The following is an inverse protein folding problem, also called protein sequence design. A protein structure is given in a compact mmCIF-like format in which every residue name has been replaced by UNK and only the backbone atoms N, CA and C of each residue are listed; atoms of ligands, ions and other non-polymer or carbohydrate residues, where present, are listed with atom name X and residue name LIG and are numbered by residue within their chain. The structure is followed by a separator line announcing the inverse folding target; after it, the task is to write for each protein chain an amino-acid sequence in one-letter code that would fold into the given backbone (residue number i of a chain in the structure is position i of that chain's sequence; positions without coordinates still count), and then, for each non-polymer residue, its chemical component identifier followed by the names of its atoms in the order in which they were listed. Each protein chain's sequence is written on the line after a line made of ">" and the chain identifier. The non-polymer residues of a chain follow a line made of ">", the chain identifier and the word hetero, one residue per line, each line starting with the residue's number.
data_IF_614404079792
#
_entry.id   IF_614404079792
#
_cell.length_a   1.000
_cell.length_b   1.000
_cell.length_c   1.000
_cell.angle_alpha   90.00
_cell.angle_beta   90.00
_cell.angle_gamma   90.00
#
_symmetry.space_group_name_H-M   'P 1'
#
loop_
_entity.id
_entity.type
_entity.pdbx_description
1 polymer ?
2 polymer ?
3 polymer ?
#
loop_
_entity_poly.entity_id
_entity_poly.type
_entity_poly.pdbx_seq_one_letter_code
_entity_poly.pdbx_strand_id
2 'polydeoxyribonucleotide' '(DA)(DT)(DA)(DC)(DC)(DG)(DC)(DT)(DA)(DG)(DG)(DG)(DG)(DC)(DG)(DC)(DT)(DG)(DC)(DT)(DA)(DG)(DC)(DG)(DG)(DT)(DG)(DC)' ?
3 'polydeoxyribonucleotide' '(DG)(DC)(DA)(DC)(DC)(DG)(DC)(DT)(DA)(DG)(DC)(DA)(DG)(DC)(DG)(DC)(DC)(DC)(DC)(DT)(DA)(DG)(DC)(DG)(DG)(DT)(DA)(DT)' ?
#
# COMPACT_ATOMS: atom_id res chain seq x y z
N UNK A 1 -15.65 7.05 -17.67
CA UNK A 1 -17.08 7.25 -17.89
C UNK A 1 -17.78 5.94 -18.25
N UNK A 2 -18.72 5.53 -17.40
CA UNK A 2 -19.47 4.31 -17.63
C UNK A 2 -20.49 4.51 -18.74
N UNK A 3 -20.49 3.61 -19.72
CA UNK A 3 -21.31 3.79 -20.91
C UNK A 3 -21.94 2.47 -21.38
N UNK A 4 -23.23 2.52 -21.70
CA UNK A 4 -23.94 1.36 -22.23
C UNK A 4 -24.06 1.42 -23.75
N UNK A 5 -23.49 0.43 -24.42
CA UNK A 5 -23.63 0.30 -25.87
C UNK A 5 -24.44 -0.93 -26.24
N UNK A 6 -25.32 -0.78 -27.23
CA UNK A 6 -26.13 -1.89 -27.72
C UNK A 6 -25.75 -2.18 -29.16
N UNK A 7 -24.81 -3.10 -29.31
CA UNK A 7 -24.19 -3.39 -30.60
C UNK A 7 -24.75 -4.65 -31.25
N UNK A 8 -24.38 -4.87 -32.51
CA UNK A 8 -24.82 -6.04 -33.24
C UNK A 8 -24.10 -7.29 -32.73
N UNK A 9 -24.69 -8.46 -32.98
CA UNK A 9 -24.07 -9.72 -32.59
C UNK A 9 -22.78 -9.96 -33.36
N UNK A 10 -22.72 -9.45 -34.58
CA UNK A 10 -21.52 -9.56 -35.41
C UNK A 10 -20.37 -8.78 -34.77
N UNK A 11 -20.64 -7.54 -34.39
CA UNK A 11 -19.64 -6.69 -33.77
C UNK A 11 -19.16 -7.29 -32.46
N UNK A 12 -20.09 -7.86 -31.69
CA UNK A 12 -19.78 -8.48 -30.42
C UNK A 12 -18.82 -9.65 -30.58
N UNK A 13 -19.13 -10.52 -31.54
CA UNK A 13 -18.29 -11.70 -31.78
C UNK A 13 -16.93 -11.32 -32.33
N UNK A 14 -16.88 -10.27 -33.15
CA UNK A 14 -15.63 -9.82 -33.73
C UNK A 14 -14.69 -9.25 -32.68
N UNK A 15 -15.26 -8.57 -31.69
CA UNK A 15 -14.47 -8.02 -30.59
C UNK A 15 -13.89 -9.15 -29.75
N UNK A 16 -14.72 -10.14 -29.45
CA UNK A 16 -14.26 -11.32 -28.72
C UNK A 16 -13.20 -12.08 -29.53
N UNK A 17 -13.36 -12.09 -30.84
CA UNK A 17 -12.41 -12.74 -31.72
C UNK A 17 -11.03 -12.10 -31.60
N UNK A 18 -11.01 -10.78 -31.42
CA UNK A 18 -9.77 -10.03 -31.26
C UNK A 18 -9.10 -10.39 -29.93
N UNK A 19 -9.89 -10.37 -28.86
CA UNK A 19 -9.37 -10.65 -27.52
C UNK A 19 -8.77 -12.05 -27.43
N UNK A 20 -9.38 -13.01 -28.12
CA UNK A 20 -8.87 -14.38 -28.12
C UNK A 20 -7.55 -14.47 -28.87
N UNK A 21 -7.35 -13.58 -29.83
CA UNK A 21 -6.07 -13.48 -30.54
C UNK A 21 -5.01 -12.85 -29.65
N UNK A 22 -5.39 -11.79 -28.94
CA UNK A 22 -4.49 -11.09 -28.04
C UNK A 22 -4.02 -12.02 -26.91
N UNK A 23 -4.97 -12.73 -26.31
CA UNK A 23 -4.66 -13.64 -25.22
C UNK A 23 -3.89 -14.87 -25.70
N UNK A 24 -3.82 -15.04 -27.02
CA UNK A 24 -3.08 -16.15 -27.60
C UNK A 24 -1.67 -15.71 -27.99
N UNK A 25 -1.57 -14.49 -28.51
CA UNK A 25 -0.27 -13.88 -28.78
C UNK A 25 0.40 -13.56 -27.45
N UNK A 26 -0.16 -12.61 -26.72
CA UNK A 26 0.20 -12.38 -25.34
C UNK A 26 -0.55 -13.38 -24.49
N UNK A 27 -1.28 -12.92 -23.48
CA UNK A 27 -1.29 -11.54 -23.03
C UNK A 27 -1.52 -11.54 -21.53
N UNK A 28 -1.31 -10.39 -20.89
CA UNK A 28 -1.64 -10.28 -19.48
C UNK A 28 -3.14 -10.47 -19.30
N UNK A 29 -3.52 -11.52 -18.56
CA UNK A 29 -4.92 -11.83 -18.34
C UNK A 29 -5.65 -10.67 -17.69
N UNK A 30 -6.86 -10.40 -18.16
CA UNK A 30 -7.71 -9.31 -17.68
C UNK A 30 -7.17 -7.91 -18.05
N UNK A 31 -5.99 -7.85 -18.65
CA UNK A 31 -5.47 -6.59 -19.16
C UNK A 31 -6.13 -6.27 -20.50
N UNK A 32 -6.37 -7.32 -21.30
CA UNK A 32 -7.08 -7.18 -22.55
C UNK A 32 -8.57 -7.48 -22.35
N UNK A 33 -9.23 -6.64 -21.57
CA UNK A 33 -10.64 -6.81 -21.28
C UNK A 33 -11.51 -6.43 -22.46
N UNK A 34 -12.81 -6.70 -22.35
CA UNK A 34 -13.76 -6.35 -23.40
C UNK A 34 -13.92 -4.84 -23.49
N UNK A 35 -14.10 -4.20 -22.34
CA UNK A 35 -14.27 -2.76 -22.26
C UNK A 35 -13.07 -2.02 -22.84
N UNK A 36 -11.88 -2.54 -22.59
CA UNK A 36 -10.66 -1.92 -23.06
C UNK A 36 -10.54 -1.98 -24.58
N UNK A 37 -10.59 -3.19 -25.13
CA UNK A 37 -10.41 -3.39 -26.57
C UNK A 37 -11.51 -2.71 -27.38
N UNK A 38 -12.72 -2.70 -26.84
CA UNK A 38 -13.85 -2.06 -27.53
C UNK A 38 -13.72 -0.54 -27.49
N UNK A 39 -13.26 -0.02 -26.37
CA UNK A 39 -13.02 1.41 -26.24
C UNK A 39 -11.84 1.82 -27.11
N UNK A 40 -10.90 0.91 -27.31
CA UNK A 40 -9.76 1.13 -28.19
C UNK A 40 -10.23 1.26 -29.63
N UNK A 41 -11.26 0.49 -29.99
CA UNK A 41 -11.81 0.53 -31.34
C UNK A 41 -12.68 1.76 -31.53
N UNK A 42 -13.31 2.22 -30.45
CA UNK A 42 -14.14 3.42 -30.49
C UNK A 42 -13.29 4.65 -30.79
N UNK A 43 -12.25 4.85 -29.99
CA UNK A 43 -11.34 5.98 -30.17
C UNK A 43 -10.67 5.91 -31.54
N UNK A 44 -10.45 4.69 -32.02
CA UNK A 44 -9.89 4.47 -33.34
C UNK A 44 -10.85 5.00 -34.39
N UNK A 45 -12.14 4.75 -34.19
CA UNK A 45 -13.17 5.23 -35.09
C UNK A 45 -13.37 6.73 -34.97
N UNK A 46 -13.04 7.27 -33.81
CA UNK A 46 -13.15 8.71 -33.58
C UNK A 46 -12.11 9.49 -34.36
N UNK A 47 -10.87 9.01 -34.37
CA UNK A 47 -9.79 9.69 -35.06
C UNK A 47 -9.97 9.63 -36.57
N UNK A 48 -10.67 8.61 -37.04
CA UNK A 48 -10.99 8.47 -38.45
C UNK A 48 -12.11 9.44 -38.83
N UNK A 49 -13.09 9.58 -37.95
CA UNK A 49 -14.23 10.45 -38.17
C UNK A 49 -13.80 11.91 -38.40
N UNK A 50 -12.69 12.30 -37.77
CA UNK A 50 -12.17 13.64 -37.90
C UNK A 50 -11.43 13.82 -39.22
N UNK B 1 3.58 2.69 -6.39
CA UNK B 1 4.57 2.37 -5.36
C UNK B 1 4.56 3.38 -4.23
N UNK B 2 4.24 2.92 -3.03
CA UNK B 2 4.21 3.78 -1.86
C UNK B 2 5.62 4.13 -1.41
N UNK B 3 5.89 5.42 -1.23
CA UNK B 3 7.24 5.89 -0.94
C UNK B 3 7.25 7.00 0.11
N UNK B 4 8.18 6.88 1.06
CA UNK B 4 8.37 7.90 2.08
C UNK B 4 9.53 8.83 1.76
N UNK B 5 9.24 10.12 1.61
CA UNK B 5 10.28 11.12 1.40
C UNK B 5 10.38 12.07 2.59
N UNK B 6 11.60 12.40 2.97
CA UNK B 6 11.84 13.35 4.06
C UNK B 6 12.52 14.59 3.50
N UNK B 7 11.69 15.57 3.14
CA UNK B 7 12.15 16.75 2.44
C UNK B 7 12.30 17.96 3.35
N UNK B 8 12.89 19.03 2.82
CA UNK B 8 13.07 20.26 3.57
C UNK B 8 11.74 20.98 3.73
N UNK B 9 11.66 21.85 4.75
CA UNK B 9 10.46 22.65 4.96
C UNK B 9 10.23 23.62 3.81
N UNK B 10 11.32 24.06 3.18
CA UNK B 10 11.22 24.94 2.03
C UNK B 10 10.55 24.24 0.86
N UNK B 11 11.02 23.03 0.57
CA UNK B 11 10.46 22.24 -0.52
C UNK B 11 9.00 21.92 -0.27
N UNK B 12 8.67 21.62 0.98
CA UNK B 12 7.30 21.30 1.37
C UNK B 12 6.37 22.48 1.12
N UNK B 13 6.78 23.67 1.54
CA UNK B 13 5.97 24.86 1.38
C UNK B 13 5.83 25.26 -0.09
N UNK B 14 6.89 25.05 -0.86
CA UNK B 14 6.88 25.39 -2.27
C UNK B 14 5.92 24.49 -3.04
N UNK B 15 5.84 23.22 -2.66
CA UNK B 15 4.91 22.29 -3.29
C UNK B 15 3.47 22.69 -2.99
N UNK B 16 3.20 23.01 -1.73
CA UNK B 16 1.89 23.51 -1.34
C UNK B 16 1.54 24.81 -2.03
N UNK B 17 2.56 25.64 -2.25
CA UNK B 17 2.38 26.91 -2.96
C UNK B 17 1.90 26.67 -4.37
N UNK B 18 2.40 25.60 -5.00
CA UNK B 18 2.00 25.24 -6.35
C UNK B 18 0.54 24.78 -6.38
N UNK B 19 0.19 23.90 -5.46
CA UNK B 19 -1.16 23.34 -5.38
C UNK B 19 -2.20 24.42 -5.17
N UNK B 20 -1.87 25.42 -4.36
CA UNK B 20 -2.78 26.53 -4.10
C UNK B 20 -2.98 27.38 -5.35
N UNK B 21 -1.97 27.40 -6.22
CA UNK B 21 -2.09 28.09 -7.50
C UNK B 21 -2.96 27.29 -8.46
N UNK B 22 -2.75 25.98 -8.49
CA UNK B 22 -3.52 25.09 -9.34
C UNK B 22 -5.00 25.14 -8.97
N UNK B 23 -5.29 25.04 -7.67
CA UNK B 23 -6.67 25.06 -7.19
C UNK B 23 -7.31 26.44 -7.34
N UNK B 24 -6.49 27.44 -7.66
CA UNK B 24 -7.00 28.79 -7.87
C UNK B 24 -7.23 29.04 -9.35
N UNK B 25 -6.32 28.53 -10.18
CA UNK B 25 -6.52 28.55 -11.63
C UNK B 25 -7.66 27.60 -12.00
N UNK B 26 -7.42 26.31 -11.82
CA UNK B 26 -8.48 25.32 -11.87
C UNK B 26 -9.17 25.33 -10.52
N UNK B 27 -9.30 24.17 -9.88
CA UNK B 27 -8.94 22.87 -10.44
C UNK B 27 -9.88 21.83 -9.85
N UNK B 28 -9.90 20.63 -10.41
CA UNK B 28 -10.68 19.55 -9.83
C UNK B 28 -10.12 19.24 -8.45
N UNK B 29 -10.96 19.42 -7.42
CA UNK B 29 -10.53 19.20 -6.05
C UNK B 29 -10.07 17.76 -5.85
N UNK B 30 -8.97 17.61 -5.11
CA UNK B 30 -8.35 16.31 -4.82
C UNK B 30 -7.70 15.67 -6.05
N UNK B 31 -7.85 16.28 -7.22
CA UNK B 31 -7.16 15.83 -8.42
C UNK B 31 -5.72 16.32 -8.39
N UNK B 32 -5.53 17.54 -7.88
CA UNK B 32 -4.20 18.10 -7.69
C UNK B 32 -3.72 17.85 -6.26
N UNK B 33 -3.53 16.57 -5.92
CA UNK B 33 -3.10 16.19 -4.59
C UNK B 33 -1.62 16.49 -4.38
N UNK B 34 -1.16 16.33 -3.14
CA UNK B 34 0.24 16.54 -2.81
C UNK B 34 1.12 15.48 -3.45
N UNK B 35 0.70 14.23 -3.31
CA UNK B 35 1.43 13.10 -3.86
C UNK B 35 1.58 13.21 -5.37
N UNK B 36 0.53 13.69 -6.03
CA UNK B 36 0.54 13.82 -7.49
C UNK B 36 1.53 14.88 -7.95
N UNK B 37 1.35 16.11 -7.46
CA UNK B 37 2.18 17.23 -7.88
C UNK B 37 3.65 17.02 -7.54
N UNK B 38 3.91 16.39 -6.40
CA UNK B 38 5.29 16.13 -5.96
C UNK B 38 5.92 15.04 -6.81
N UNK B 39 5.13 14.02 -7.16
CA UNK B 39 5.60 12.96 -8.03
C UNK B 39 5.82 13.50 -9.44
N UNK B 40 5.03 14.50 -9.80
CA UNK B 40 5.17 15.17 -11.10
C UNK B 40 6.50 15.91 -11.15
N UNK B 41 6.91 16.46 -10.02
CA UNK B 41 8.17 17.20 -9.94
C UNK B 41 9.35 16.24 -9.89
N UNK B 42 9.12 15.05 -9.32
CA UNK B 42 10.16 14.04 -9.23
C UNK B 42 10.53 13.52 -10.62
N UNK B 43 9.51 13.10 -11.37
CA UNK B 43 9.71 12.60 -12.72
C UNK B 43 10.31 13.69 -13.61
N UNK B 44 9.95 14.94 -13.32
CA UNK B 44 10.50 16.08 -14.02
C UNK B 44 12.00 16.18 -13.76
N UNK B 45 12.40 15.94 -12.51
CA UNK B 45 13.79 15.95 -12.14
C UNK B 45 14.54 14.75 -12.70
N UNK B 46 13.80 13.66 -12.93
CA UNK B 46 14.37 12.45 -13.49
C UNK B 46 14.78 12.62 -14.95
N UNK B 47 13.91 13.25 -15.73
CA UNK B 47 14.17 13.46 -17.15
C UNK B 47 15.31 14.45 -17.36
N UNK B 48 15.51 15.33 -16.39
CA UNK B 48 16.61 16.29 -16.45
C UNK B 48 17.92 15.59 -16.10
N UNK B 49 17.86 14.69 -15.13
CA UNK B 49 19.04 13.94 -14.68
C UNK B 49 19.67 13.14 -15.82
N UNK B 50 18.83 12.70 -16.75
CA UNK B 50 19.30 11.92 -17.90
C UNK B 50 19.96 12.83 -18.94
N UNK B 51 19.46 14.07 -19.04
CA UNK B 51 20.01 15.05 -19.96
C UNK B 51 21.49 15.31 -19.68
N UNK B 52 21.78 15.79 -18.48
CA UNK B 52 23.16 16.02 -18.06
C UNK B 52 23.84 14.71 -17.69
N UNK C 1 10.38 17.14 6.95
CA UNK C 1 8.95 16.92 6.74
C UNK C 1 8.68 15.55 6.14
N UNK C 2 7.97 14.71 6.87
CA UNK C 2 7.62 13.37 6.40
C UNK C 2 6.53 13.45 5.35
N UNK C 3 6.77 12.80 4.21
CA UNK C 3 5.87 12.92 3.06
C UNK C 3 5.67 11.57 2.35
N UNK C 4 4.42 11.27 2.03
CA UNK C 4 4.08 10.07 1.26
C UNK C 4 3.87 10.36 -0.21
N UNK C 5 4.69 9.75 -1.06
CA UNK C 5 4.52 9.86 -2.50
C UNK C 5 4.13 8.53 -3.12
N UNK C 6 3.19 8.58 -4.06
CA UNK C 6 2.75 7.39 -4.77
C UNK C 6 3.14 7.49 -6.24
N UNK C 7 4.32 6.96 -6.55
CA UNK C 7 4.93 7.14 -7.86
C UNK C 7 4.76 5.92 -8.74
N UNK C 8 5.11 6.06 -10.02
CA UNK C 8 5.04 4.97 -10.96
C UNK C 8 6.13 3.94 -10.70
N UNK C 9 5.92 2.72 -11.17
CA UNK C 9 6.92 1.67 -11.02
C UNK C 9 8.19 2.00 -11.81
N UNK C 10 8.02 2.72 -12.92
CA UNK C 10 9.15 3.15 -13.73
C UNK C 10 10.03 4.13 -12.95
N UNK C 11 9.40 5.12 -12.34
CA UNK C 11 10.12 6.12 -11.55
C UNK C 11 10.83 5.46 -10.37
N UNK C 12 10.16 4.51 -9.74
CA UNK C 12 10.71 3.79 -8.60
C UNK C 12 11.98 3.03 -8.98
N UNK C 13 11.93 2.31 -10.09
CA UNK C 13 13.06 1.52 -10.55
C UNK C 13 14.22 2.41 -11.00
N UNK C 14 13.89 3.55 -11.60
CA UNK C 14 14.91 4.48 -12.08
C UNK C 14 15.66 5.11 -10.92
N UNK C 15 14.96 5.38 -9.82
CA UNK C 15 15.60 5.94 -8.64
C UNK C 15 16.54 4.92 -8.02
N UNK C 16 16.09 3.67 -7.91
CA UNK C 16 16.93 2.59 -7.43
C UNK C 16 18.13 2.37 -8.34
N UNK C 17 17.91 2.56 -9.64
CA UNK C 17 18.98 2.42 -10.62
C UNK C 17 20.09 3.44 -10.37
N UNK C 18 19.70 4.63 -9.93
CA UNK C 18 20.65 5.69 -9.62
C UNK C 18 21.46 5.33 -8.38
N UNK C 19 20.77 4.89 -7.33
CA UNK C 19 21.40 4.54 -6.07
C UNK C 19 22.43 3.42 -6.24
N UNK C 20 22.12 2.46 -7.10
CA UNK C 20 23.02 1.35 -7.36
C UNK C 20 24.27 1.83 -8.10
N UNK C 21 24.14 2.91 -8.86
CA UNK C 21 25.28 3.53 -9.52
C UNK C 21 26.13 4.29 -8.51
N UNK C 22 25.47 5.03 -7.63
CA UNK C 22 26.15 5.79 -6.59
C UNK C 22 26.94 4.87 -5.66
N UNK C 23 26.30 3.80 -5.22
CA UNK C 23 26.94 2.84 -4.32
C UNK C 23 28.02 2.04 -5.02
N UNK C 24 28.08 2.14 -6.35
CA UNK C 24 29.11 1.45 -7.12
C UNK C 24 30.28 2.38 -7.40
N UNK C 25 29.96 3.64 -7.68
CA UNK C 25 30.99 4.68 -7.81
C UNK C 25 31.59 4.94 -6.43
N UNK C 26 30.79 5.52 -5.55
CA UNK C 26 31.14 5.59 -4.14
C UNK C 26 30.78 4.25 -3.52
N UNK C 27 30.01 4.26 -2.43
CA UNK C 27 29.58 5.46 -1.73
C UNK C 27 29.42 5.11 -0.26
N UNK C 28 29.30 6.12 0.59
CA UNK C 28 29.02 5.86 2.00
C UNK C 28 27.67 5.17 2.12
N UNK C 29 27.68 3.95 2.64
CA UNK C 29 26.46 3.15 2.77
C UNK C 29 25.44 3.88 3.63
N UNK C 30 24.18 3.83 3.20
CA UNK C 30 23.05 4.49 3.88
C UNK C 30 23.11 6.02 3.79
N UNK C 31 24.17 6.56 3.22
CA UNK C 31 24.25 8.00 2.97
C UNK C 31 23.46 8.34 1.71
N UNK C 32 23.52 7.44 0.73
CA UNK C 32 22.73 7.57 -0.49
C UNK C 32 21.44 6.78 -0.37
N UNK C 33 20.58 7.21 0.56
CA UNK C 33 19.31 6.53 0.80
C UNK C 33 18.30 6.85 -0.30
N UNK C 34 17.17 6.15 -0.27
CA UNK C 34 16.11 6.38 -1.24
C UNK C 34 15.47 7.75 -1.04
N UNK C 35 15.16 8.06 0.21
CA UNK C 35 14.54 9.33 0.56
C UNK C 35 15.41 10.51 0.15
N UNK C 36 16.72 10.36 0.31
CA UNK C 36 17.66 11.43 -0.02
C UNK C 36 17.72 11.68 -1.52
N UNK C 37 18.02 10.64 -2.29
CA UNK C 37 18.19 10.78 -3.74
C UNK C 37 16.89 11.22 -4.42
N UNK C 38 15.76 10.74 -3.90
CA UNK C 38 14.46 11.10 -4.47
C UNK C 38 14.10 12.54 -4.14
N UNK C 39 14.44 12.97 -2.92
CA UNK C 39 14.22 14.35 -2.52
C UNK C 39 15.15 15.28 -3.29
N UNK C 40 16.33 14.76 -3.64
CA UNK C 40 17.29 15.50 -4.45
C UNK C 40 16.73 15.74 -5.84
N UNK C 41 16.00 14.76 -6.36
CA UNK C 41 15.38 14.87 -7.68
C UNK C 41 14.15 15.78 -7.64
N UNK C 42 13.48 15.80 -6.50
CA UNK C 42 12.31 16.65 -6.32
C UNK C 42 12.70 18.12 -6.36
N UNK C 43 13.68 18.49 -5.53
CA UNK C 43 14.16 19.86 -5.48
C UNK C 43 14.76 20.27 -6.82
N UNK C 44 15.32 19.31 -7.53
CA UNK C 44 15.86 19.53 -8.86
C UNK C 44 14.73 19.89 -9.81
N UNK C 45 13.60 19.21 -9.66
CA UNK C 45 12.42 19.50 -10.47
C UNK C 45 11.78 20.81 -10.08
N UNK C 46 11.97 21.21 -8.83
CA UNK C 46 11.43 22.46 -8.31
C UNK C 46 12.12 23.66 -8.92
N UNK C 47 13.45 23.61 -9.00
CA UNK C 47 14.22 24.72 -9.53
C UNK C 47 13.99 24.89 -11.03
N UNK C 48 13.62 23.80 -11.69
CA UNK C 48 13.30 23.84 -13.12
C UNK C 48 11.91 24.44 -13.32
N UNK C 49 10.99 24.10 -12.44
CA UNK C 49 9.61 24.59 -12.50
C UNK C 49 9.56 26.13 -12.43
N UNK C 50 10.51 26.71 -11.72
CA UNK C 50 10.59 28.16 -11.59
C UNK C 50 11.15 28.80 -12.85
N UNK C 51 12.04 28.09 -13.52
CA UNK C 51 12.67 28.58 -14.75
C UNK C 51 11.65 28.88 -15.83
N UNK C 52 10.59 28.09 -15.90
CA UNK C 52 9.51 28.33 -16.85
C UNK C 52 8.53 29.38 -16.32
N UNK D 1 -26.80 -6.83 -28.47
CA UNK D 1 -25.96 -7.24 -27.36
C UNK D 1 -25.63 -6.08 -26.42
N UNK D 2 -26.08 -6.19 -25.18
CA UNK D 2 -25.83 -5.15 -24.18
C UNK D 2 -24.38 -5.19 -23.73
N UNK D 3 -23.73 -4.02 -23.77
CA UNK D 3 -22.29 -3.95 -23.50
C UNK D 3 -21.93 -2.73 -22.66
N UNK D 4 -21.09 -2.94 -21.65
CA UNK D 4 -20.58 -1.85 -20.83
C UNK D 4 -19.18 -1.40 -21.24
N UNK D 5 -19.06 -0.15 -21.64
CA UNK D 5 -17.76 0.43 -21.97
C UNK D 5 -17.37 1.51 -20.97
N UNK D 6 -16.10 1.52 -20.59
CA UNK D 6 -15.58 2.52 -19.68
C UNK D 6 -14.54 3.39 -20.40
N UNK D 7 -15.02 4.48 -20.98
CA UNK D 7 -14.23 5.30 -21.86
C UNK D 7 -13.70 6.55 -21.17
N UNK D 8 -12.81 7.28 -21.85
CA UNK D 8 -12.25 8.50 -21.32
C UNK D 8 -13.28 9.62 -21.37
N UNK D 9 -13.08 10.64 -20.54
CA UNK D 9 -13.97 11.79 -20.52
C UNK D 9 -13.90 12.56 -21.84
N UNK D 10 -12.73 12.52 -22.48
CA UNK D 10 -12.55 13.15 -23.78
C UNK D 10 -13.41 12.49 -24.83
N UNK D 11 -13.34 11.16 -24.88
CA UNK D 11 -14.12 10.38 -25.84
C UNK D 11 -15.62 10.59 -25.62
N UNK D 12 -16.02 10.64 -24.34
CA UNK D 12 -17.42 10.84 -23.97
C UNK D 12 -17.95 12.17 -24.48
N UNK D 13 -17.17 13.23 -24.26
CA UNK D 13 -17.58 14.57 -24.67
C UNK D 13 -17.58 14.71 -26.19
N UNK D 14 -16.65 14.04 -26.85
CA UNK D 14 -16.56 14.10 -28.31
C UNK D 14 -17.76 13.41 -28.97
N UNK D 15 -18.22 12.33 -28.36
CA UNK D 15 -19.40 11.62 -28.86
C UNK D 15 -20.64 12.49 -28.72
N UNK D 16 -20.79 13.12 -27.55
CA UNK D 16 -21.88 14.06 -27.32
C UNK D 16 -21.80 15.25 -28.26
N UNK D 17 -20.59 15.67 -28.57
CA UNK D 17 -20.37 16.78 -29.49
C UNK D 17 -20.90 16.44 -30.88
N UNK D 18 -20.76 15.18 -31.27
CA UNK D 18 -21.27 14.72 -32.56
C UNK D 18 -22.80 14.72 -32.58
N UNK D 19 -23.40 14.17 -31.53
CA UNK D 19 -24.86 14.08 -31.43
C UNK D 19 -25.51 15.46 -31.47
N UNK D 20 -24.87 16.44 -30.83
CA UNK D 20 -25.40 17.81 -30.83
C UNK D 20 -25.32 18.42 -32.22
N UNK D 21 -24.36 17.97 -33.02
CA UNK D 21 -24.26 18.41 -34.41
C UNK D 21 -25.34 17.75 -35.25
N UNK D 22 -25.55 16.46 -35.03
CA UNK D 22 -26.57 15.71 -35.76
C UNK D 22 -27.96 16.27 -35.49
N UNK D 23 -28.26 16.51 -34.21
CA UNK D 23 -29.56 17.04 -33.80
C UNK D 23 -29.74 18.50 -34.23
N UNK D 24 -28.66 19.12 -34.68
CA UNK D 24 -28.71 20.49 -35.16
C UNK D 24 -28.86 20.53 -36.67
N UNK D 25 -28.17 19.62 -37.35
CA UNK D 25 -28.35 19.42 -38.78
C UNK D 25 -29.72 18.82 -39.03
N UNK D 26 -29.90 17.57 -38.61
CA UNK D 26 -31.22 16.98 -38.54
C UNK D 26 -31.87 17.44 -37.26
N UNK D 27 -32.36 16.52 -36.42
CA UNK D 27 -32.42 15.09 -36.73
C UNK D 27 -33.63 14.53 -36.01
N UNK D 28 -34.02 13.31 -36.36
CA UNK D 28 -35.09 12.64 -35.63
C UNK D 28 -34.66 12.44 -34.18
N UNK D 29 -35.39 13.06 -33.26
CA UNK D 29 -35.05 12.98 -31.84
C UNK D 29 -35.06 11.53 -31.37
N UNK D 30 -34.07 11.18 -30.55
CA UNK D 30 -33.87 9.85 -30.00
C UNK D 30 -33.47 8.81 -31.06
N UNK D 31 -33.43 9.22 -32.32
CA UNK D 31 -32.91 8.35 -33.38
C UNK D 31 -31.39 8.37 -33.37
N UNK D 32 -30.83 9.55 -33.08
CA UNK D 32 -29.39 9.70 -32.92
C UNK D 32 -29.01 9.59 -31.45
N UNK D 33 -29.22 8.40 -30.88
CA UNK D 33 -28.92 8.16 -29.48
C UNK D 33 -27.43 8.02 -29.24
N UNK D 34 -27.03 7.96 -27.98
CA UNK D 34 -25.63 7.79 -27.61
C UNK D 34 -25.14 6.41 -28.00
N UNK D 35 -25.93 5.39 -27.67
CA UNK D 35 -25.58 4.02 -27.96
C UNK D 35 -25.42 3.78 -29.46
N UNK D 36 -26.26 4.44 -30.25
CA UNK D 36 -26.22 4.29 -31.70
C UNK D 36 -24.96 4.90 -32.30
N UNK D 37 -24.74 6.18 -32.04
CA UNK D 37 -23.60 6.89 -32.62
C UNK D 37 -22.27 6.30 -32.15
N UNK D 38 -22.21 5.84 -30.91
CA UNK D 38 -21.00 5.26 -30.36
C UNK D 38 -20.73 3.90 -30.97
N UNK D 39 -21.80 3.13 -31.18
CA UNK D 39 -21.69 1.83 -31.82
C UNK D 39 -21.32 2.00 -33.29
N UNK D 40 -21.76 3.11 -33.86
CA UNK D 40 -21.42 3.44 -35.24
C UNK D 40 -19.93 3.72 -35.36
N UNK D 41 -19.36 4.31 -34.32
CA UNK D 41 -17.93 4.62 -34.30
C UNK D 41 -17.11 3.38 -34.02
N UNK D 42 -17.68 2.46 -33.25
CA UNK D 42 -17.03 1.20 -32.93
C UNK D 42 -16.84 0.36 -34.19
N UNK D 43 -17.94 0.13 -34.91
CA UNK D 43 -17.91 -0.65 -36.14
C UNK D 43 -17.01 0.02 -37.17
N UNK D 44 -16.97 1.34 -37.13
CA UNK D 44 -16.09 2.11 -37.99
C UNK D 44 -14.64 1.80 -37.67
N UNK D 45 -14.34 1.67 -36.38
CA UNK D 45 -13.00 1.32 -35.95
C UNK D 45 -12.66 -0.13 -36.24
N UNK D 46 -13.70 -0.95 -36.32
CA UNK D 46 -13.54 -2.37 -36.61
C UNK D 46 -13.11 -2.60 -38.06
N UNK D 47 -13.74 -1.90 -38.98
CA UNK D 47 -13.44 -2.05 -40.40
C UNK D 47 -12.05 -1.52 -40.73
N UNK D 48 -11.58 -0.58 -39.94
CA UNK D 48 -10.24 -0.03 -40.09
C UNK D 48 -9.20 -1.01 -39.55
N UNK D 49 -9.53 -1.66 -38.44
CA UNK D 49 -8.65 -2.63 -37.80
C UNK D 49 -8.32 -3.79 -38.74
N UNK D 50 -9.24 -4.12 -39.63
CA UNK D 50 -9.05 -5.19 -40.60
C UNK D 50 -8.17 -4.74 -41.77
N UNK D 51 -8.33 -3.48 -42.16
CA UNK D 51 -7.63 -2.93 -43.32
C UNK D 51 -6.12 -2.89 -43.10
N UNK D 52 -5.70 -2.66 -41.86
CA UNK D 52 -4.28 -2.66 -41.52
C UNK D 52 -3.91 -3.91 -40.73
N UNK E 1 -21.51 -4.56 1.59
CA UNK E 1 -20.70 -3.56 2.27
C UNK E 1 -19.22 -3.70 1.88
N UNK E 2 -18.68 -2.65 1.25
CA UNK E 2 -17.28 -2.64 0.84
C UNK E 2 -16.38 -2.45 2.06
N UNK E 3 -15.38 -3.33 2.19
CA UNK E 3 -14.54 -3.35 3.39
C UNK E 3 -13.07 -3.60 3.05
N UNK E 4 -12.19 -2.81 3.66
CA UNK E 4 -10.75 -2.99 3.49
C UNK E 4 -10.13 -3.75 4.66
N UNK E 5 -9.53 -4.90 4.36
CA UNK E 5 -8.82 -5.67 5.37
C UNK E 5 -7.33 -5.71 5.07
N UNK E 6 -6.52 -5.58 6.12
CA UNK E 6 -5.07 -5.64 5.99
C UNK E 6 -4.55 -6.86 6.74
N UNK E 7 -4.44 -7.96 6.00
CA UNK E 7 -4.13 -9.26 6.58
C UNK E 7 -2.66 -9.64 6.41
N UNK E 8 -2.26 -10.71 7.07
CA UNK E 8 -0.91 -11.22 6.97
C UNK E 8 -0.68 -11.88 5.61
N UNK E 9 0.58 -11.97 5.21
CA UNK E 9 0.93 -12.65 3.96
C UNK E 9 0.60 -14.13 4.02
N UNK E 10 0.68 -14.71 5.21
CA UNK E 10 0.32 -16.11 5.41
C UNK E 10 -1.16 -16.33 5.13
N UNK E 11 -1.99 -15.48 5.72
CA UNK E 11 -3.43 -15.58 5.54
C UNK E 11 -3.82 -15.39 4.08
N UNK E 12 -3.14 -14.44 3.43
CA UNK E 12 -3.40 -14.15 2.02
C UNK E 12 -3.11 -15.36 1.14
N UNK E 13 -1.96 -15.99 1.36
CA UNK E 13 -1.55 -17.14 0.56
C UNK E 13 -2.45 -18.35 0.83
N UNK E 14 -2.88 -18.49 2.08
CA UNK E 14 -3.75 -19.61 2.46
C UNK E 14 -5.11 -19.50 1.79
N UNK E 15 -5.62 -18.28 1.68
CA UNK E 15 -6.90 -18.04 1.02
C UNK E 15 -6.80 -18.38 -0.47
N UNK E 16 -5.72 -17.92 -1.10
CA UNK E 16 -5.45 -18.24 -2.50
C UNK E 16 -5.28 -19.75 -2.68
N UNK E 17 -4.67 -20.39 -1.70
CA UNK E 17 -4.47 -21.83 -1.73
C UNK E 17 -5.81 -22.57 -1.77
N UNK E 18 -6.79 -22.02 -1.07
CA UNK E 18 -8.14 -22.60 -1.05
C UNK E 18 -8.81 -22.45 -2.41
N UNK E 19 -8.75 -21.25 -2.97
CA UNK E 19 -9.38 -20.94 -4.25
C UNK E 19 -8.82 -21.82 -5.37
N UNK E 20 -7.52 -22.08 -5.33
CA UNK E 20 -6.88 -22.93 -6.33
C UNK E 20 -7.35 -24.38 -6.21
N UNK E 21 -7.73 -24.78 -4.99
CA UNK E 21 -8.30 -26.10 -4.77
C UNK E 21 -9.73 -26.16 -5.29
N UNK E 22 -10.50 -25.10 -5.02
CA UNK E 22 -11.88 -25.02 -5.48
C UNK E 22 -11.95 -25.03 -7.00
N UNK E 23 -11.11 -24.23 -7.64
CA UNK E 23 -11.09 -24.14 -9.09
C UNK E 23 -10.52 -25.40 -9.73
N UNK E 24 -9.94 -26.27 -8.91
CA UNK E 24 -9.41 -27.53 -9.40
C UNK E 24 -10.43 -28.66 -9.21
N UNK E 25 -11.13 -28.62 -8.09
CA UNK E 25 -12.25 -29.52 -7.86
C UNK E 25 -13.40 -29.15 -8.80
N UNK E 26 -13.99 -27.98 -8.55
CA UNK E 26 -14.90 -27.38 -9.51
C UNK E 26 -14.06 -26.68 -10.56
N UNK E 27 -14.32 -25.39 -10.81
CA UNK E 27 -15.45 -24.65 -10.24
C UNK E 27 -15.87 -23.61 -11.26
N UNK E 28 -17.03 -23.00 -11.05
CA UNK E 28 -17.45 -21.91 -11.90
C UNK E 28 -16.46 -20.76 -11.76
N UNK E 29 -15.79 -20.41 -12.85
CA UNK E 29 -14.79 -19.35 -12.83
C UNK E 29 -15.41 -18.03 -12.37
N UNK E 30 -14.66 -17.32 -11.53
CA UNK E 30 -15.07 -16.03 -10.95
C UNK E 30 -16.23 -16.16 -9.94
N UNK E 31 -16.76 -17.38 -9.79
CA UNK E 31 -17.76 -17.63 -8.76
C UNK E 31 -17.07 -17.81 -7.41
N UNK E 32 -15.90 -18.45 -7.44
CA UNK E 32 -15.08 -18.59 -6.25
C UNK E 32 -14.04 -17.48 -6.19
N UNK E 33 -14.51 -16.24 -6.04
CA UNK E 33 -13.63 -15.09 -5.98
C UNK E 33 -12.92 -14.99 -4.64
N UNK E 34 -11.97 -14.06 -4.55
CA UNK E 34 -11.23 -13.85 -3.31
C UNK E 34 -12.14 -13.26 -2.24
N UNK E 35 -12.90 -12.24 -2.62
CA UNK E 35 -13.82 -11.58 -1.71
C UNK E 35 -14.85 -12.55 -1.14
N UNK E 36 -15.31 -13.48 -1.97
CA UNK E 36 -16.33 -14.44 -1.56
C UNK E 36 -15.77 -15.43 -0.53
N UNK E 37 -14.71 -16.13 -0.90
CA UNK E 37 -14.12 -17.15 -0.04
C UNK E 37 -13.62 -16.56 1.27
N UNK E 38 -13.08 -15.35 1.22
CA UNK E 38 -12.56 -14.71 2.43
C UNK E 38 -13.71 -14.26 3.34
N UNK E 39 -14.78 -13.77 2.73
CA UNK E 39 -15.97 -13.39 3.49
C UNK E 39 -16.65 -14.63 4.07
N UNK E 40 -16.51 -15.74 3.37
CA UNK E 40 -17.03 -17.02 3.84
C UNK E 40 -16.29 -17.47 5.10
N UNK E 41 -14.99 -17.18 5.13
CA UNK E 41 -14.16 -17.53 6.28
C UNK E 41 -14.41 -16.57 7.44
N UNK E 42 -14.76 -15.33 7.12
CA UNK E 42 -15.05 -14.32 8.14
C UNK E 42 -16.31 -14.71 8.91
N UNK E 43 -17.39 -14.95 8.17
CA UNK E 43 -18.66 -15.34 8.78
C UNK E 43 -18.51 -16.65 9.54
N UNK E 44 -17.63 -17.50 9.06
CA UNK E 44 -17.32 -18.76 9.72
C UNK E 44 -16.68 -18.47 11.07
N UNK E 45 -15.79 -17.49 11.11
CA UNK E 45 -15.15 -17.08 12.35
C UNK E 45 -16.11 -16.36 13.28
N UNK E 46 -17.13 -15.75 12.69
CA UNK E 46 -18.14 -15.04 13.46
C UNK E 46 -19.02 -15.99 14.27
N UNK E 47 -19.45 -17.07 13.62
CA UNK E 47 -20.32 -18.05 14.26
C UNK E 47 -19.59 -18.80 15.36
N UNK E 48 -18.28 -18.91 15.23
CA UNK E 48 -17.45 -19.53 16.26
C UNK E 48 -17.28 -18.60 17.45
N UNK E 49 -17.11 -17.30 17.16
CA UNK E 49 -16.94 -16.28 18.19
C UNK E 49 -18.12 -16.24 19.16
N UNK E 50 -19.31 -16.57 18.65
CA UNK E 50 -20.51 -16.58 19.47
C UNK E 50 -20.59 -17.83 20.34
N UNK F 1 27.85 5.22 27.88
CA UNK F 1 27.42 5.11 26.49
C UNK F 1 25.91 5.31 26.34
N UNK F 2 25.54 6.35 25.62
CA UNK F 2 24.13 6.65 25.38
C UNK F 2 23.54 5.66 24.38
N UNK F 3 22.41 5.05 24.75
CA UNK F 3 21.83 3.99 23.95
C UNK F 3 20.30 4.08 23.87
N UNK F 4 19.76 3.93 22.67
CA UNK F 4 18.32 3.90 22.46
C UNK F 4 17.76 2.48 22.36
N UNK F 5 16.87 2.13 23.28
CA UNK F 5 16.19 0.84 23.23
C UNK F 5 14.71 1.02 22.95
N UNK F 6 14.17 0.14 22.10
CA UNK F 6 12.75 0.17 21.78
C UNK F 6 12.10 -1.11 22.29
N UNK F 7 11.59 -1.05 23.51
CA UNK F 7 11.10 -2.22 24.22
C UNK F 7 9.58 -2.32 24.19
N UNK F 8 9.07 -3.46 24.64
CA UNK F 8 7.63 -3.69 24.71
C UNK F 8 7.00 -2.87 25.82
N UNK F 9 5.71 -2.62 25.72
CA UNK F 9 4.99 -1.89 26.75
C UNK F 9 4.96 -2.68 28.06
N UNK F 10 4.98 -4.00 27.95
CA UNK F 10 5.01 -4.87 29.13
C UNK F 10 6.31 -4.69 29.88
N UNK F 11 7.43 -4.73 29.15
CA UNK F 11 8.75 -4.56 29.76
C UNK F 11 8.88 -3.18 30.40
N UNK F 12 8.35 -2.17 29.71
CA UNK F 12 8.39 -0.80 30.22
C UNK F 12 7.65 -0.66 31.55
N UNK F 13 6.46 -1.22 31.63
CA UNK F 13 5.65 -1.14 32.83
C UNK F 13 6.27 -1.94 33.97
N UNK F 14 6.88 -3.08 33.63
CA UNK F 14 7.51 -3.93 34.64
C UNK F 14 8.72 -3.25 35.26
N UNK F 15 9.46 -2.50 34.46
CA UNK F 15 10.62 -1.75 34.96
C UNK F 15 10.16 -0.64 35.90
N UNK F 16 9.12 0.08 35.50
CA UNK F 16 8.54 1.11 36.36
C UNK F 16 7.98 0.51 37.64
N UNK F 17 7.44 -0.70 37.53
CA UNK F 17 6.89 -1.42 38.68
C UNK F 17 7.99 -1.69 39.70
N UNK F 18 9.19 -1.98 39.21
CA UNK F 18 10.33 -2.22 40.09
C UNK F 18 10.75 -0.95 40.82
N UNK F 19 10.88 0.13 40.06
CA UNK F 19 11.31 1.42 40.60
C UNK F 19 10.35 1.91 41.69
N UNK F 20 9.06 1.69 41.50
CA UNK F 20 8.06 2.10 42.48
C UNK F 20 8.19 1.27 43.77
N UNK F 21 8.68 0.04 43.63
CA UNK F 21 8.96 -0.79 44.80
C UNK F 21 10.21 -0.30 45.52
N UNK F 22 11.24 0.02 44.75
CA UNK F 22 12.50 0.52 45.31
C UNK F 22 12.27 1.82 46.06
N UNK F 23 11.54 2.74 45.44
CA UNK F 23 11.27 4.05 46.05
C UNK F 23 10.30 3.94 47.22
N UNK F 24 9.71 2.76 47.39
CA UNK F 24 8.81 2.51 48.51
C UNK F 24 9.55 1.83 49.65
N UNK F 25 10.44 0.91 49.30
CA UNK F 25 11.34 0.31 50.28
C UNK F 25 12.33 1.35 50.75
N UNK F 26 13.22 1.76 49.84
CA UNK F 26 14.06 2.92 50.07
C UNK F 26 13.23 4.15 49.73
N UNK F 27 13.73 5.03 48.87
CA UNK F 27 15.08 4.96 48.32
C UNK F 27 15.54 6.38 48.06
N UNK F 28 16.83 6.56 47.81
CA UNK F 28 17.34 7.88 47.43
C UNK F 28 16.69 8.29 46.11
N UNK F 29 15.92 9.37 46.14
CA UNK F 29 15.23 9.85 44.95
C UNK F 29 16.21 10.15 43.83
N UNK F 30 15.82 9.75 42.61
CA UNK F 30 16.64 9.92 41.40
C UNK F 30 17.89 9.03 41.38
N UNK F 31 18.15 8.32 42.47
CA UNK F 31 19.24 7.34 42.49
C UNK F 31 18.79 6.07 41.79
N UNK F 32 17.52 5.72 41.99
CA UNK F 32 16.92 4.57 41.30
C UNK F 32 16.20 5.05 40.04
N UNK F 33 16.97 5.56 39.08
CA UNK F 33 16.43 6.06 37.83
C UNK F 33 16.01 4.93 36.91
N UNK F 34 15.35 5.27 35.81
CA UNK F 34 14.93 4.29 34.83
C UNK F 34 16.14 3.70 34.11
N UNK F 35 17.04 4.58 33.67
CA UNK F 35 18.24 4.16 32.96
C UNK F 35 19.09 3.22 33.80
N UNK F 36 19.16 3.50 35.10
CA UNK F 36 19.97 2.70 36.01
C UNK F 36 19.41 1.30 36.19
N UNK F 37 18.15 1.21 36.61
CA UNK F 37 17.51 -0.07 36.89
C UNK F 37 17.41 -0.94 35.62
N UNK F 38 17.18 -0.31 34.48
CA UNK F 38 17.07 -1.04 33.23
C UNK F 38 18.44 -1.54 32.76
N UNK F 39 19.46 -0.73 32.97
CA UNK F 39 20.83 -1.13 32.65
C UNK F 39 21.28 -2.23 33.61
N UNK F 40 20.77 -2.19 34.82
CA UNK F 40 21.05 -3.22 35.82
C UNK F 40 20.47 -4.56 35.36
N UNK F 41 19.31 -4.50 34.72
CA UNK F 41 18.65 -5.70 34.21
C UNK F 41 19.32 -6.22 32.95
N UNK F 42 19.89 -5.29 32.18
CA UNK F 42 20.60 -5.65 30.96
C UNK F 42 21.85 -6.45 31.28
N UNK F 43 22.69 -5.90 32.16
CA UNK F 43 23.91 -6.56 32.57
C UNK F 43 23.61 -7.88 33.25
N UNK F 44 22.47 -7.93 33.92
CA UNK F 44 22.01 -9.16 34.56
C UNK F 44 21.72 -10.21 33.48
N UNK F 45 21.12 -9.78 32.39
CA UNK F 45 20.83 -10.67 31.27
C UNK F 45 22.08 -11.06 30.53
N UNK F 46 23.10 -10.20 30.59
CA UNK F 46 24.38 -10.45 29.95
C UNK F 46 25.14 -11.59 30.63
N UNK F 47 25.17 -11.57 31.95
CA UNK F 47 25.90 -12.58 32.72
C UNK F 47 25.22 -13.94 32.60
N UNK F 48 23.92 -13.93 32.36
CA UNK F 48 23.17 -15.18 32.15
C UNK F 48 23.46 -15.73 30.76
N UNK F 49 23.55 -14.84 29.78
CA UNK F 49 23.82 -15.22 28.40
C UNK F 49 25.13 -15.98 28.25
N UNK F 50 26.09 -15.66 29.13
CA UNK F 50 27.40 -16.31 29.11
C UNK F 50 27.37 -17.68 29.77
N UNK F 51 26.61 -17.79 30.86
CA UNK F 51 26.55 -19.04 31.62
C UNK F 51 25.93 -20.15 30.78
N UNK F 52 25.11 -19.78 29.81
CA UNK F 52 24.50 -20.75 28.91
C UNK F 52 25.38 -20.96 27.68
N UNK G 1 8.05 1.16 22.86
CA UNK G 1 8.36 2.24 23.78
C UNK G 1 9.82 2.68 23.65
N UNK G 2 10.01 3.94 23.25
CA UNK G 2 11.35 4.50 23.09
C UNK G 2 11.98 4.77 24.44
N UNK G 3 13.19 4.27 24.64
CA UNK G 3 13.84 4.33 25.95
C UNK G 3 15.33 4.66 25.84
N UNK G 4 15.80 5.59 26.67
CA UNK G 4 17.21 5.93 26.75
C UNK G 4 17.92 5.23 27.90
N UNK G 5 18.92 4.43 27.58
CA UNK G 5 19.75 3.78 28.59
C UNK G 5 21.18 4.31 28.54
N UNK G 6 21.75 4.52 29.72
CA UNK G 6 23.13 4.98 29.83
C UNK G 6 23.97 3.90 30.50
N UNK G 7 24.56 3.04 29.67
CA UNK G 7 25.24 1.84 30.14
C UNK G 7 26.76 2.01 30.17
N UNK G 8 27.43 1.04 30.76
CA UNK G 8 28.89 1.05 30.84
C UNK G 8 29.50 0.75 29.47
N UNK G 9 30.75 1.16 29.28
CA UNK G 9 31.44 0.87 28.03
C UNK G 9 31.67 -0.62 27.85
N UNK G 10 31.81 -1.34 28.97
CA UNK G 10 31.97 -2.79 28.94
C UNK G 10 30.71 -3.45 28.39
N UNK G 11 29.56 -3.05 28.93
CA UNK G 11 28.28 -3.60 28.49
C UNK G 11 28.04 -3.30 27.02
N UNK G 12 28.39 -2.09 26.61
CA UNK G 12 28.21 -1.66 25.23
C UNK G 12 29.02 -2.52 24.27
N UNK G 13 30.28 -2.75 24.61
CA UNK G 13 31.16 -3.55 23.75
C UNK G 13 30.74 -5.01 23.72
N UNK G 14 30.24 -5.51 24.85
CA UNK G 14 29.80 -6.90 24.95
C UNK G 14 28.58 -7.15 24.07
N UNK G 15 27.68 -6.17 24.02
CA UNK G 15 26.49 -6.27 23.18
C UNK G 15 26.87 -6.29 21.71
N UNK G 16 27.78 -5.40 21.34
CA UNK G 16 28.31 -5.37 19.97
C UNK G 16 29.03 -6.67 19.64
N UNK G 17 29.71 -7.24 20.63
CA UNK G 17 30.42 -8.49 20.46
C UNK G 17 29.45 -9.61 20.11
N UNK G 18 28.26 -9.57 20.69
CA UNK G 18 27.22 -10.55 20.40
C UNK G 18 26.71 -10.41 18.99
N UNK G 19 26.39 -9.18 18.60
CA UNK G 19 25.85 -8.90 17.27
C UNK G 19 26.82 -9.33 16.16
N UNK G 20 28.12 -9.14 16.40
CA UNK G 20 29.12 -9.53 15.42
C UNK G 20 29.20 -11.06 15.29
N UNK G 21 28.85 -11.76 16.36
CA UNK G 21 28.76 -13.21 16.33
C UNK G 21 27.53 -13.66 15.57
N UNK G 22 26.40 -13.00 15.83
CA UNK G 22 25.15 -13.31 15.16
C UNK G 22 25.26 -13.08 13.66
N UNK G 23 25.82 -11.94 13.27
CA UNK G 23 25.99 -11.61 11.86
C UNK G 23 27.04 -12.47 11.19
N UNK G 24 27.79 -13.23 11.98
CA UNK G 24 28.80 -14.13 11.44
C UNK G 24 28.23 -15.54 11.32
N UNK G 25 27.43 -15.94 12.31
CA UNK G 25 26.70 -17.20 12.24
C UNK G 25 25.62 -17.07 11.17
N UNK G 26 24.62 -16.24 11.45
CA UNK G 26 23.67 -15.82 10.43
C UNK G 26 24.32 -14.72 9.63
N UNK G 27 23.64 -13.57 9.49
CA UNK G 27 22.28 -13.36 9.94
C UNK G 27 21.62 -12.37 9.00
N UNK G 28 20.31 -12.24 9.07
CA UNK G 28 19.62 -11.21 8.31
C UNK G 28 20.11 -9.84 8.75
N UNK G 29 20.73 -9.11 7.83
CA UNK G 29 21.27 -7.79 8.15
C UNK G 29 20.17 -6.86 8.65
N UNK G 30 20.51 -6.09 9.69
CA UNK G 30 19.60 -5.14 10.33
C UNK G 30 18.46 -5.82 11.10
N UNK G 31 18.38 -7.15 11.02
CA UNK G 31 17.42 -7.89 11.83
C UNK G 31 17.97 -8.06 13.25
N UNK G 32 19.29 -8.24 13.34
CA UNK G 32 19.96 -8.31 14.63
C UNK G 32 20.52 -6.94 15.00
N UNK G 33 19.62 -5.99 15.21
CA UNK G 33 20.01 -4.62 15.54
C UNK G 33 20.48 -4.52 16.99
N UNK G 34 21.02 -3.35 17.36
CA UNK G 34 21.48 -3.11 18.72
C UNK G 34 20.29 -3.07 19.67
N UNK G 35 19.27 -2.32 19.29
CA UNK G 35 18.07 -2.17 20.12
C UNK G 35 17.40 -3.51 20.38
N UNK G 36 17.40 -4.38 19.38
CA UNK G 36 16.77 -5.69 19.49
C UNK G 36 17.51 -6.59 20.47
N UNK G 37 18.79 -6.81 20.21
CA UNK G 37 19.60 -7.71 21.04
C UNK G 37 19.71 -7.23 22.48
N UNK G 38 19.78 -5.91 22.66
CA UNK G 38 19.87 -5.35 24.00
C UNK G 38 18.56 -5.47 24.75
N UNK G 39 17.45 -5.28 24.03
CA UNK G 39 16.12 -5.45 24.62
C UNK G 39 15.88 -6.92 24.93
N UNK G 40 16.48 -7.80 24.13
CA UNK G 40 16.41 -9.24 24.36
C UNK G 40 17.11 -9.62 25.66
N UNK G 41 18.21 -8.92 25.94
CA UNK G 41 18.97 -9.15 27.17
C UNK G 41 18.26 -8.55 28.37
N UNK G 42 17.53 -7.47 28.15
CA UNK G 42 16.78 -6.80 29.21
C UNK G 42 15.66 -7.71 29.71
N UNK G 43 14.84 -8.19 28.78
CA UNK G 43 13.73 -9.08 29.11
C UNK G 43 14.25 -10.37 29.73
N UNK G 44 15.43 -10.77 29.31
CA UNK G 44 16.10 -11.95 29.86
C UNK G 44 16.43 -11.70 31.33
N UNK G 45 16.89 -10.49 31.62
CA UNK G 45 17.19 -10.11 32.99
C UNK G 45 15.94 -9.92 33.83
N UNK G 46 14.83 -9.60 33.16
CA UNK G 46 13.55 -9.42 33.82
C UNK G 46 12.98 -10.73 34.34
N UNK G 47 13.05 -11.77 33.51
CA UNK G 47 12.52 -13.08 33.87
C UNK G 47 13.34 -13.71 34.99
N UNK G 48 14.62 -13.35 35.07
CA UNK G 48 15.48 -13.81 36.14
C UNK G 48 15.16 -13.09 37.44
N UNK G 49 14.88 -11.80 37.34
CA UNK G 49 14.57 -10.97 38.50
C UNK G 49 13.34 -11.50 39.25
N UNK G 50 12.42 -12.11 38.52
CA UNK G 50 11.21 -12.67 39.10
C UNK G 50 11.49 -14.01 39.80
N UNK H 1 -0.96 -7.09 3.59
CA UNK H 1 -1.60 -7.23 2.28
C UNK H 1 -2.95 -6.54 2.25
N UNK H 2 -3.08 -5.53 1.40
CA UNK H 2 -4.33 -4.79 1.27
C UNK H 2 -5.36 -5.63 0.53
N UNK H 3 -6.55 -5.75 1.10
CA UNK H 3 -7.57 -6.63 0.56
C UNK H 3 -8.97 -6.01 0.62
N UNK H 4 -9.71 -6.13 -0.48
CA UNK H 4 -11.09 -5.68 -0.53
C UNK H 4 -12.10 -6.81 -0.32
N UNK H 5 -12.90 -6.71 0.73
CA UNK H 5 -13.97 -7.67 0.97
C UNK H 5 -15.34 -7.02 0.81
N UNK H 6 -16.25 -7.75 0.20
CA UNK H 6 -17.62 -7.28 0.03
C UNK H 6 -18.57 -8.18 0.81
N UNK H 7 -18.83 -7.78 2.05
CA UNK H 7 -19.56 -8.61 2.99
C UNK H 7 -21.02 -8.18 3.13
N UNK H 8 -21.79 -8.99 3.83
CA UNK H 8 -23.21 -8.69 4.07
C UNK H 8 -23.35 -7.57 5.09
N UNK H 9 -24.49 -6.90 5.08
CA UNK H 9 -24.76 -5.84 6.05
C UNK H 9 -24.84 -6.39 7.47
N UNK H 10 -25.28 -7.65 7.59
CA UNK H 10 -25.35 -8.32 8.88
C UNK H 10 -23.95 -8.50 9.46
N UNK H 11 -23.04 -9.03 8.64
CA UNK H 11 -21.67 -9.26 9.06
C UNK H 11 -20.99 -7.94 9.44
N UNK H 12 -21.26 -6.91 8.65
CA UNK H 12 -20.69 -5.58 8.90
C UNK H 12 -21.12 -5.03 10.25
N UNK H 13 -22.41 -5.12 10.55
CA UNK H 13 -22.94 -4.60 11.80
C UNK H 13 -22.46 -5.42 13.00
N UNK H 14 -22.31 -6.72 12.80
CA UNK H 14 -21.85 -7.61 13.87
C UNK H 14 -20.40 -7.32 14.23
N UNK H 15 -19.59 -6.99 13.24
CA UNK H 15 -18.19 -6.64 13.49
C UNK H 15 -18.10 -5.33 14.26
N UNK H 16 -18.89 -4.34 13.85
CA UNK H 16 -18.97 -3.08 14.57
C UNK H 16 -19.49 -3.28 15.99
N UNK H 17 -20.41 -4.22 16.14
CA UNK H 17 -20.97 -4.55 17.45
C UNK H 17 -19.89 -5.05 18.39
N UNK H 18 -18.93 -5.81 17.85
CA UNK H 18 -17.81 -6.32 18.62
C UNK H 18 -16.89 -5.20 19.07
N UNK H 19 -16.53 -4.33 18.12
CA UNK H 19 -15.63 -3.22 18.40
C UNK H 19 -16.18 -2.29 19.47
N UNK H 20 -17.49 -2.06 19.45
CA UNK H 20 -18.13 -1.22 20.45
C UNK H 20 -18.08 -1.87 21.83
N UNK H 21 -18.05 -3.19 21.87
CA UNK H 21 -17.88 -3.92 23.13
C UNK H 21 -16.45 -3.81 23.63
N UNK H 22 -15.50 -3.97 22.71
CA UNK H 22 -14.08 -3.87 23.04
C UNK H 22 -13.74 -2.49 23.57
N UNK H 23 -14.21 -1.46 22.87
CA UNK H 23 -13.95 -0.07 23.27
C UNK H 23 -14.70 0.30 24.55
N UNK H 24 -15.62 -0.56 24.98
CA UNK H 24 -16.36 -0.32 26.20
C UNK H 24 -15.72 -1.08 27.36
N UNK H 25 -15.24 -2.28 27.09
CA UNK H 25 -14.46 -3.04 28.06
C UNK H 25 -13.11 -2.36 28.23
N UNK H 26 -12.29 -2.41 27.19
CA UNK H 26 -11.10 -1.59 27.13
C UNK H 26 -11.52 -0.20 26.67
N UNK H 27 -10.89 0.33 25.62
CA UNK H 27 -9.74 -0.28 24.95
C UNK H 27 -8.88 0.85 24.40
N UNK H 28 -7.65 0.53 24.00
CA UNK H 28 -6.82 1.52 23.35
C UNK H 28 -7.49 1.97 22.05
N UNK H 29 -7.83 3.25 21.96
CA UNK H 29 -8.51 3.79 20.80
C UNK H 29 -7.68 3.57 19.54
N UNK H 30 -8.35 3.19 18.46
CA UNK H 30 -7.73 2.91 17.16
C UNK H 30 -6.86 1.65 17.16
N UNK H 31 -6.69 1.02 18.32
CA UNK H 31 -5.99 -0.26 18.40
C UNK H 31 -6.94 -1.38 17.99
N UNK H 32 -8.21 -1.23 18.37
CA UNK H 32 -9.25 -2.17 17.95
C UNK H 32 -9.96 -1.63 16.71
N UNK H 33 -9.22 -1.55 15.61
CA UNK H 33 -9.76 -1.05 14.35
C UNK H 33 -10.66 -2.08 13.68
N UNK H 34 -11.34 -1.66 12.62
CA UNK H 34 -12.21 -2.56 11.86
C UNK H 34 -11.39 -3.62 11.14
N UNK H 35 -10.33 -3.17 10.47
CA UNK H 35 -9.47 -4.07 9.72
C UNK H 35 -8.84 -5.13 10.62
N UNK H 36 -8.49 -4.74 11.84
CA UNK H 36 -7.85 -5.65 12.79
C UNK H 36 -8.82 -6.74 13.25
N UNK H 37 -9.94 -6.32 13.81
CA UNK H 37 -10.92 -7.26 14.37
C UNK H 37 -11.49 -8.18 13.30
N UNK H 38 -11.68 -7.66 12.09
CA UNK H 38 -12.21 -8.45 11.00
C UNK H 38 -11.18 -9.46 10.50
N UNK H 39 -9.92 -9.04 10.45
CA UNK H 39 -8.84 -9.93 10.07
C UNK H 39 -8.62 -10.99 11.15
N UNK H 40 -8.91 -10.63 12.39
CA UNK H 40 -8.83 -11.55 13.51
C UNK H 40 -9.88 -12.64 13.36
N UNK H 41 -11.04 -12.27 12.83
CA UNK H 41 -12.13 -13.22 12.62
C UNK H 41 -11.86 -14.09 11.40
N UNK H 42 -11.16 -13.52 10.42
CA UNK H 42 -10.80 -14.25 9.21
C UNK H 42 -9.85 -15.40 9.54
N UNK H 43 -8.76 -15.07 10.22
CA UNK H 43 -7.76 -16.06 10.61
C UNK H 43 -8.38 -17.10 11.53
N UNK H 44 -9.35 -16.66 12.32
CA UNK H 44 -10.09 -17.55 13.20
C UNK H 44 -10.88 -18.57 12.37
N UNK H 45 -11.46 -18.09 11.27
CA UNK H 45 -12.19 -18.96 10.37
C UNK H 45 -11.26 -19.85 9.57
N UNK H 46 -10.03 -19.40 9.40
CA UNK H 46 -9.03 -20.17 8.67
C UNK H 46 -8.58 -21.40 9.45
N UNK H 47 -8.34 -21.23 10.75
CA UNK H 47 -7.87 -22.32 11.58
C UNK H 47 -8.97 -23.37 11.78
N UNK H 48 -10.22 -22.94 11.67
CA UNK H 48 -11.35 -23.85 11.75
C UNK H 48 -11.49 -24.64 10.46
N UNK H 49 -11.26 -23.97 9.35
CA UNK H 49 -11.36 -24.59 8.02
C UNK H 49 -10.40 -25.78 7.88
N UNK H 50 -9.27 -25.70 8.57
CA UNK H 50 -8.27 -26.76 8.54
C UNK H 50 -8.69 -27.95 9.42
N UNK H 51 -9.32 -27.64 10.54
CA UNK H 51 -9.74 -28.66 11.50
C UNK H 51 -10.80 -29.58 10.88
#
# INVERSE_FOLDING_TARGET
>A
AKVNLYISNDAYEKINAIIEKRRQEGAREKDVSFSATASMLLELGLRVHEAQM
>B
AKVNLYISNDAYEKINAIIEKRRQEGAREKDVSFSATASMLLELGLRVHEAQM
>C
AKVNLYISNDAYEKINAIIEKRRQEGAREKDVSFSATASMLLELGLRVHEAQM
>D
AKVNLYISNDAYEKINAIIEKRRQEGAREKDVSFSATASMLLELGLRVHEAQM
>E
AKVNLYISNDAYEKINAIIEKRRQEGAREKDVSFSATASMLLELGLRVHEAQM
>F
AKVNLYISNDAYEKINAIIEKRRQEGAREKDVSFSATASMLLELGLRVHEAQM
>G
AKVNLYISNDAYEKINAIIEKRRQEGAREKDVSFSATASMLLELGLRVHEAQM
>H
AKVNLYISNDAYEKINAIIEKRRQEGAREKDVSFSATASMLLELGLRVHEAQM
#
